data_IF_676657171258
#
_entry.id   IF_676657171258
#
_cell.length_a   1.000
_cell.length_b   1.000
_cell.length_c   1.000
_cell.angle_alpha   90.00
_cell.angle_beta   90.00
_cell.angle_gamma   90.00
#
_symmetry.space_group_name_H-M   'P 1'
#
loop_
_entity.id
_entity.type
_entity.pdbx_description
1 polymer ?
#
# COMPACT_ATOMS: atom_id res chain seq x y z
N UNK A 1 -58.47 -7.42 51.48
CA UNK A 1 -57.02 -6.02 52.25
C UNK A 1 -56.14 -5.90 51.12
N UNK A 2 -56.30 -5.02 50.35
CA UNK A 2 -55.26 -4.87 48.93
C UNK A 2 -54.49 -3.96 49.29
N UNK A 3 -53.29 -4.25 49.90
CA UNK A 3 -51.74 -3.72 49.79
C UNK A 3 -51.42 -3.12 48.64
N UNK A 4 -51.44 -1.83 48.31
CA UNK A 4 -50.53 -0.91 47.77
C UNK A 4 -49.37 -0.79 47.60
N UNK A 5 -48.59 -1.58 46.70
CA UNK A 5 -47.46 -1.17 47.26
C UNK A 5 -46.62 0.34 46.09
N UNK A 6 -46.66 0.66 47.21
CA UNK A 6 -45.34 2.15 47.62
C UNK A 6 -43.43 1.90 46.65
N UNK A 7 -43.51 1.51 45.52
CA UNK A 7 -41.94 1.65 44.75
C UNK A 7 -42.40 2.78 43.74
N UNK A 8 -42.38 3.68 43.73
CA UNK A 8 -41.92 4.67 42.89
C UNK A 8 -41.43 5.89 44.02
N UNK A 9 -40.47 6.49 43.42
CA UNK A 9 -39.35 7.48 43.96
C UNK A 9 -38.07 7.51 44.17
N UNK A 10 -37.27 7.33 43.36
CA UNK A 10 -35.76 7.65 43.66
C UNK A 10 -35.57 7.58 42.32
N UNK A 11 -35.49 8.16 41.33
CA UNK A 11 -34.96 8.14 39.93
C UNK A 11 -34.24 9.55 39.48
N UNK A 12 -33.88 10.54 40.68
CA UNK A 12 -33.10 11.91 40.46
C UNK A 12 -32.09 11.82 41.31
N UNK A 13 -30.40 11.37 40.98
CA UNK A 13 -29.62 11.69 41.64
C UNK A 13 -28.82 11.35 39.88
N UNK A 14 -28.33 12.96 40.01
CA UNK A 14 -27.48 12.94 38.68
C UNK A 14 -26.05 12.55 38.90
N UNK A 15 -24.96 12.06 37.67
CA UNK A 15 -24.16 11.70 38.17
C UNK A 15 -23.15 12.83 38.63
N UNK A 16 -22.80 12.47 39.70
CA UNK A 16 -21.20 13.37 40.42
C UNK A 16 -20.43 13.77 39.14
N UNK A 17 -20.12 14.60 38.85
CA UNK A 17 -18.83 15.13 37.98
C UNK A 17 -17.61 14.03 38.73
N UNK A 18 -17.23 13.21 38.04
CA UNK A 18 -16.04 12.73 38.29
C UNK A 18 -14.37 13.81 38.86
N UNK A 19 -13.95 13.98 39.68
CA UNK A 19 -13.21 14.91 39.75
C UNK A 19 -11.86 14.91 38.76
N UNK A 20 -11.23 16.06 38.19
CA UNK A 20 -10.11 15.72 36.99
C UNK A 20 -9.23 15.60 37.82
N UNK A 21 -8.31 14.24 36.61
CA UNK A 21 -7.72 13.25 37.62
C UNK A 21 -6.24 14.34 37.62
N UNK A 22 -5.68 14.55 38.31
CA UNK A 22 -4.57 14.98 38.60
C UNK A 22 -3.34 15.02 37.67
N UNK A 23 -2.80 16.31 37.47
CA UNK A 23 -1.75 16.20 36.49
C UNK A 23 -0.56 15.20 37.41
N UNK A 24 -0.29 13.85 36.52
CA UNK A 24 0.79 12.96 37.12
C UNK A 24 1.99 13.84 37.21
N UNK A 25 3.24 13.85 38.25
CA UNK A 25 4.00 14.23 38.36
C UNK A 25 4.98 13.83 36.92
N UNK A 26 5.53 14.98 36.74
CA UNK A 26 6.31 15.22 35.34
C UNK A 26 7.93 14.25 35.72
N UNK A 27 7.52 13.30 35.55
CA UNK A 27 8.86 12.50 35.51
C UNK A 27 10.46 12.86 35.62
N UNK A 28 11.03 13.11 36.44
CA UNK A 28 12.51 13.78 36.50
C UNK A 28 13.44 13.15 34.89
N UNK A 29 14.11 14.16 34.18
CA UNK A 29 14.53 14.02 33.39
C UNK A 29 15.51 12.70 33.74
N UNK A 30 15.56 11.37 33.30
CA UNK A 30 16.84 10.61 33.75
C UNK A 30 18.08 11.19 33.32
N UNK A 31 18.99 10.79 34.09
CA UNK A 31 20.28 11.47 33.87
C UNK A 31 21.02 11.26 32.43
N UNK A 32 21.55 11.96 31.64
CA UNK A 32 21.89 11.94 30.48
C UNK A 32 22.98 11.03 30.86
N UNK A 33 22.92 9.85 30.50
CA UNK A 33 24.77 9.10 30.38
C UNK A 33 26.03 9.84 29.66
N UNK A 34 26.87 10.09 30.32
CA UNK A 34 27.98 10.96 30.43
C UNK A 34 28.43 11.16 28.86
N UNK A 35 28.32 9.80 28.14
CA UNK A 35 28.81 9.37 26.70
C UNK A 35 27.88 10.21 25.61
N UNK A 36 26.41 10.01 25.97
CA UNK A 36 25.30 11.06 25.08
C UNK A 36 25.81 12.61 25.57
N UNK A 37 26.36 13.07 26.44
CA UNK A 37 26.44 14.45 27.27
C UNK A 37 27.96 15.14 26.18
N UNK A 38 28.63 13.73 25.96
CA UNK A 38 29.77 14.26 25.66
C UNK A 38 29.56 14.38 23.70
N UNK A 39 28.52 13.89 23.12
CA UNK A 39 28.20 13.48 21.83
C UNK A 39 27.01 14.92 21.61
N UNK A 40 26.64 15.36 22.36
CA UNK A 40 26.00 17.04 22.12
C UNK A 40 26.64 18.03 22.63
N UNK A 41 27.75 17.75 23.11
CA UNK A 41 28.78 19.27 23.26
C UNK A 41 29.68 19.24 21.89
N UNK A 42 30.15 17.53 21.67
CA UNK A 42 30.99 18.33 20.70
C UNK A 42 30.31 18.40 19.33
N UNK A 43 28.98 17.57 19.33
CA UNK A 43 28.59 17.59 18.11
C UNK A 43 27.99 19.84 18.13
N UNK A 44 27.85 20.36 19.08
CA UNK A 44 27.35 21.82 19.37
C UNK A 44 28.62 22.55 19.07
N UNK A 45 30.16 21.65 19.63
CA UNK A 45 31.14 22.97 19.28
C UNK A 45 31.40 23.07 17.73
N UNK A 46 31.05 21.45 16.97
CA UNK A 46 31.88 21.55 15.62
C UNK A 46 30.82 21.59 14.86
N UNK A 47 29.63 21.23 15.23
CA UNK A 47 28.80 21.56 13.74
C UNK A 47 28.39 19.82 12.84
N UNK A 48 29.57 19.49 13.79
CA UNK A 48 29.36 17.55 12.03
C UNK A 48 28.94 16.60 13.34
N UNK A 49 28.01 15.78 12.51
CA UNK A 49 27.80 14.52 12.89
C UNK A 49 28.49 13.70 13.28
N UNK A 50 28.88 13.44 14.19
CA UNK A 50 29.51 11.42 14.44
C UNK A 50 28.98 10.82 14.85
N UNK A 51 28.32 9.96 13.52
CA UNK A 51 27.72 9.19 13.65
C UNK A 51 28.22 7.85 14.63
N UNK A 52 29.55 7.42 14.79
CA UNK A 52 29.80 6.54 15.53
C UNK A 52 29.56 6.76 17.27
N UNK A 53 29.70 7.89 17.47
CA UNK A 53 29.20 8.37 19.03
C UNK A 53 27.94 8.60 19.25
N UNK A 54 27.14 8.79 18.51
CA UNK A 54 25.87 9.33 18.32
C UNK A 54 24.55 8.37 19.39
N UNK A 55 24.14 8.63 19.87
CA UNK A 55 22.50 7.85 21.25
C UNK A 55 21.72 7.14 20.30
N UNK A 56 21.70 6.24 20.70
CA UNK A 56 20.62 4.66 19.98
C UNK A 56 19.66 5.74 19.20
N UNK A 57 19.12 6.46 20.25
CA UNK A 57 17.57 7.20 19.42
C UNK A 57 17.69 7.37 18.61
N UNK A 58 18.77 8.91 18.78
CA UNK A 58 19.13 9.64 17.79
C UNK A 58 19.00 8.89 16.20
N UNK A 59 20.61 7.48 16.62
CA UNK A 59 20.14 6.48 15.20
C UNK A 59 19.37 5.89 14.88
N UNK A 60 18.39 5.63 15.33
CA UNK A 60 17.15 4.97 14.98
C UNK A 60 16.25 6.11 13.95
N UNK A 61 16.41 7.30 14.63
CA UNK A 61 15.28 8.17 14.23
C UNK A 61 15.98 8.72 12.98
N UNK A 62 16.96 8.70 13.01
CA UNK A 62 17.87 8.69 11.76
C UNK A 62 17.94 8.09 10.68
N UNK A 63 17.90 7.10 11.09
CA UNK A 63 17.51 5.66 9.71
C UNK A 63 16.40 5.98 9.56
N UNK A 64 15.13 5.73 10.38
CA UNK A 64 13.87 6.59 9.74
C UNK A 64 13.40 7.51 8.43
N UNK A 65 14.32 8.13 8.87
CA UNK A 65 14.27 9.64 8.08
C UNK A 65 14.65 9.27 6.91
N UNK A 66 16.41 8.56 6.88
CA UNK A 66 16.58 7.76 5.51
C UNK A 66 15.86 6.75 5.06
N UNK A 67 15.28 6.00 5.39
CA UNK A 67 14.33 5.42 4.46
C UNK A 67 13.13 5.66 3.87
N UNK A 68 12.46 6.98 5.04
CA UNK A 68 11.61 7.94 4.51
C UNK A 68 11.75 8.36 2.83
N UNK A 69 13.01 8.89 3.06
CA UNK A 69 14.06 9.43 1.85
C UNK A 69 14.21 8.78 0.57
N UNK A 70 14.47 7.27 1.05
CA UNK A 70 14.93 6.53 0.27
C UNK A 70 13.90 5.90 -0.67
N UNK A 71 12.55 5.80 0.48
CA UNK A 71 11.07 5.29 -0.35
C UNK A 71 10.72 6.45 -1.28
N UNK A 72 10.70 7.82 -0.88
CA UNK A 72 10.15 9.11 -1.69
C UNK A 72 10.04 8.66 -3.03
N UNK A 73 11.53 8.58 -4.15
CA UNK A 73 11.43 8.04 -5.39
C UNK A 73 10.96 7.36 -5.68
N UNK A 74 10.53 6.34 -4.81
CA UNK A 74 9.43 5.00 -5.40
C UNK A 74 8.26 5.13 -5.35
N UNK A 75 7.70 5.86 -4.51
CA UNK A 75 6.43 6.16 -4.17
C UNK A 75 6.03 7.49 -5.53
N UNK A 76 7.33 8.50 -5.54
CA UNK A 76 6.98 9.67 -6.70
C UNK A 76 7.25 8.37 -8.03
N UNK A 77 7.51 7.32 -8.40
CA UNK A 77 7.76 6.86 -9.73
C UNK A 77 6.71 5.65 -9.87
N UNK A 78 5.99 5.23 -8.81
CA UNK A 78 5.27 4.70 -9.10
C UNK A 78 3.67 5.10 -8.90
N UNK A 79 3.52 6.19 -8.15
CA UNK A 79 2.00 7.07 -8.21
C UNK A 79 2.09 7.75 -9.47
N UNK A 80 2.92 8.36 -9.89
CA UNK A 80 2.95 8.60 -11.47
C UNK A 80 2.86 7.82 -12.40
N UNK A 81 3.39 6.63 -12.22
CA UNK A 81 2.98 5.91 -13.45
C UNK A 81 1.41 5.35 -12.94
N UNK A 82 0.84 5.13 -11.99
CA UNK A 82 -0.62 4.67 -11.72
C UNK A 82 -1.46 5.92 -11.93
N UNK A 83 -1.11 7.39 -11.71
CA UNK A 83 -1.46 8.52 -12.57
C UNK A 83 -2.17 8.75 -13.84
N UNK A 84 -0.90 8.40 -14.61
CA UNK A 84 -1.19 7.93 -16.01
C UNK A 84 -2.02 6.95 -16.24
N UNK A 85 -1.71 5.91 -15.65
CA UNK A 85 -2.58 4.88 -16.20
C UNK A 85 -4.34 5.18 -16.23
N UNK A 86 -4.94 6.09 -14.66
CA UNK A 86 -6.23 5.98 -14.29
C UNK A 86 -6.28 6.97 -15.77
N UNK A 87 -5.64 8.16 -15.74
CA UNK A 87 -5.97 8.88 -16.89
C UNK A 87 -6.06 7.96 -18.41
N UNK A 88 -5.25 7.09 -18.60
CA UNK A 88 -5.60 6.24 -19.47
C UNK A 88 -4.13 6.37 -20.74
N UNK A 89 -3.60 7.58 -20.37
CA UNK A 89 -2.29 7.96 -21.08
C UNK A 89 -0.82 6.66 -20.89
N UNK A 90 -1.33 5.51 -20.24
CA UNK A 90 -0.59 4.25 -20.03
C UNK A 90 -0.90 3.48 -20.04
N UNK A 91 -0.89 2.05 -20.95
CA UNK A 91 -1.72 1.04 -21.01
C UNK A 91 -0.29 -0.10 -21.60
N UNK A 92 -0.69 -1.57 -20.90
CA UNK A 92 0.77 -2.07 -21.10
C UNK A 92 0.37 -2.64 -22.34
N UNK A 93 1.63 -2.87 -23.58
CA UNK A 93 1.32 -3.27 -24.77
C UNK A 93 1.33 -5.04 -24.59
N UNK A 94 0.05 -5.19 -25.15
CA UNK A 94 0.49 -6.97 -25.28
C UNK A 94 1.26 -7.42 -26.53
N UNK A 95 1.54 -8.44 -25.60
CA UNK A 95 2.56 -9.59 -26.61
C UNK A 95 2.08 -9.79 -28.38
N UNK A 96 1.94 -9.48 -29.09
CA UNK A 96 1.57 -9.95 -30.17
C UNK A 96 2.14 -10.51 -31.05
N UNK A 97 3.65 -11.53 -30.53
CA UNK A 97 4.27 -12.29 -30.84
C UNK A 97 5.48 -12.52 -30.67
N UNK A 98 6.36 -13.29 -31.22
CA UNK A 98 7.38 -14.60 -31.02
C UNK A 98 8.82 -14.18 -31.56
N UNK A 99 10.08 -13.63 -31.33
CA UNK A 99 11.19 -13.70 -32.02
C UNK A 99 11.30 -15.04 -31.95
N UNK A 100 11.29 -15.53 -33.28
CA UNK A 100 12.14 -16.57 -33.98
C UNK A 100 13.66 -16.26 -33.61
N UNK A 101 14.65 -17.53 -33.82
CA UNK A 101 15.94 -17.66 -33.75
C UNK A 101 16.55 -17.04 -34.63
N UNK A 102 15.79 -16.65 -36.37
CA UNK A 102 15.80 -16.23 -37.19
C UNK A 102 16.35 -14.80 -36.91
N UNK A 103 15.55 -14.11 -36.06
CA UNK A 103 15.15 -12.72 -35.91
C UNK A 103 14.33 -12.19 -36.45
N UNK A 104 13.00 -12.92 -36.95
CA UNK A 104 11.66 -12.65 -37.55
C UNK A 104 10.72 -12.91 -36.38
N UNK A 105 9.82 -11.77 -36.63
CA UNK A 105 8.59 -11.93 -35.80
C UNK A 105 7.56 -12.52 -36.31
N UNK A 106 7.40 -13.59 -35.80
CA UNK A 106 6.05 -14.67 -35.96
C UNK A 106 4.85 -13.72 -35.60
N UNK A 107 3.83 -13.58 -36.18
CA UNK A 107 2.78 -13.00 -35.54
C UNK A 107 1.69 -14.21 -35.15
N UNK A 108 1.21 -13.70 -33.76
CA UNK A 108 0.42 -14.52 -32.80
C UNK A 108 -0.69 -14.46 -33.26
N UNK A 109 -1.71 -15.39 -33.51
CA UNK A 109 -3.26 -15.36 -33.77
C UNK A 109 -3.91 -14.49 -32.37
N UNK A 110 -5.09 -14.24 -32.24
CA UNK A 110 -5.94 -13.23 -31.10
C UNK A 110 -6.33 -14.31 -30.25
N UNK A 111 -6.31 -15.91 -30.36
CA UNK A 111 -6.41 -16.50 -29.68
C UNK A 111 -5.44 -16.90 -28.67
N UNK A 112 -4.08 -17.07 -29.14
CA UNK A 112 -3.11 -17.14 -28.78
C UNK A 112 -2.52 -16.12 -28.22
N UNK A 113 -2.82 -14.71 -28.31
CA UNK A 113 -2.64 -13.63 -26.98
C UNK A 113 -3.31 -13.54 -26.12
N UNK A 114 -4.79 -14.17 -26.42
CA UNK A 114 -5.71 -13.85 -25.26
C UNK A 114 -5.05 -15.17 -24.07
N UNK A 115 -4.90 -16.36 -24.25
CA UNK A 115 -4.36 -17.16 -23.45
C UNK A 115 -2.86 -16.97 -22.97
N UNK A 116 -2.00 -16.39 -23.82
CA UNK A 116 -0.84 -15.96 -23.23
C UNK A 116 -0.65 -14.39 -22.18
N UNK A 117 -1.86 -13.71 -22.51
CA UNK A 117 -2.06 -12.36 -21.21
C UNK A 117 -3.37 -13.06 -19.95
N UNK A 118 -3.83 -14.07 -20.19
CA UNK A 118 -4.94 -14.67 -19.43
C UNK A 118 -3.73 -15.48 -18.39
N UNK A 119 -2.81 -16.31 -19.01
CA UNK A 119 -1.60 -16.59 -18.57
C UNK A 119 -0.91 -15.82 -17.51
N UNK A 120 -0.60 -14.89 -17.87
CA UNK A 120 0.00 -13.79 -17.00
C UNK A 120 0.52 -13.25 -15.92
N UNK A 121 1.17 -12.85 -15.36
CA UNK A 121 1.14 -13.07 -13.99
C UNK A 121 0.49 -11.45 -13.86
N UNK A 122 0.47 -10.31 -14.64
CA UNK A 122 -0.41 -9.21 -14.32
C UNK A 122 -1.50 -9.50 -14.59
N UNK A 123 -2.53 -10.22 -15.06
CA UNK A 123 -3.84 -10.70 -15.32
C UNK A 123 -3.87 -11.70 -14.03
N UNK A 124 -3.17 -12.39 -13.85
CA UNK A 124 -3.97 -12.61 -12.38
C UNK A 124 -3.72 -12.09 -11.06
N UNK A 125 -2.92 -10.63 -11.06
CA UNK A 125 -3.19 -10.00 -9.99
C UNK A 125 -3.92 -8.38 -10.09
N UNK A 126 -4.48 -7.91 -11.32
CA UNK A 126 -4.83 -6.79 -11.72
C UNK A 126 -6.65 -7.23 -12.56
N UNK A 127 -6.76 -8.62 -12.97
CA UNK A 127 -7.53 -8.93 -13.49
C UNK A 127 -7.83 -8.70 -14.73
N UNK A 128 -9.39 -8.75 -15.23
CA UNK A 128 -9.61 -7.87 -16.54
C UNK A 128 -9.32 -6.70 -17.31
N UNK A 129 -9.34 -5.81 -15.94
CA UNK A 129 -9.77 -4.27 -16.01
C UNK A 129 -8.37 -3.79 -16.07
N UNK A 130 -7.34 -4.86 -16.30
CA UNK A 130 -5.84 -3.85 -16.57
C UNK A 130 -5.70 -3.74 -18.04
N UNK A 131 -5.49 -2.27 -17.87
CA UNK A 131 -5.28 -1.33 -18.81
C UNK A 131 -4.34 -1.78 -19.96
N UNK A 132 -4.94 -2.09 -21.01
CA UNK A 132 -4.03 -3.14 -22.35
C UNK A 132 -4.25 -2.17 -23.65
N UNK A 133 -2.96 -1.85 -24.58
CA UNK A 133 -3.04 -1.12 -25.15
C UNK A 133 -4.24 -1.62 -26.53
N UNK A 134 -4.95 -0.46 -26.60
CA UNK A 134 -6.11 -1.12 -27.77
C UNK A 134 -7.57 -1.96 -27.23
N UNK A 135 -7.19 -2.24 -26.08
CA UNK A 135 -8.35 -3.38 -25.31
C UNK A 135 -8.46 -2.92 -23.93
N UNK A 136 -10.01 -2.55 -24.06
CA UNK A 136 -10.84 -2.03 -23.14
C UNK A 136 -11.54 -3.31 -22.14
N UNK A 137 -11.84 -3.75 -21.02
CA UNK A 137 -12.57 -5.19 -20.68
C UNK A 137 -13.73 -5.38 -20.94
N UNK A 138 -14.70 -4.45 -21.97
CA UNK A 138 -15.31 -4.43 -23.07
C UNK A 138 -15.35 -5.40 -23.91
N UNK A 139 -13.95 -5.44 -24.88
CA UNK A 139 -13.48 -6.40 -25.85
C UNK A 139 -13.17 -7.53 -25.59
N UNK A 140 -12.77 -7.79 -24.52
CA UNK A 140 -12.44 -9.46 -23.74
C UNK A 140 -13.56 -10.13 -23.90
N UNK A 141 -13.47 -11.04 -24.57
CA UNK A 141 -15.19 -12.18 -24.38
C UNK A 141 -15.17 -12.33 -23.06
N UNK A 142 -16.10 -12.84 -22.61
CA UNK A 142 -16.47 -13.55 -21.05
C UNK A 142 -15.92 -14.75 -20.83
N UNK A 143 -15.42 -15.34 -19.89
CA UNK A 143 -14.60 -16.94 -19.80
C UNK A 143 -16.04 -17.77 -20.13
N UNK A 144 -17.40 -17.16 -20.02
CA UNK A 144 -18.64 -18.14 -20.39
C UNK A 144 -18.76 -18.09 -21.91
N UNK A 145 -18.18 -17.44 -22.48
CA UNK A 145 -18.36 -17.53 -23.74
C UNK A 145 -17.38 -17.83 -24.82
N UNK A 146 -16.49 -18.56 -24.11
CA UNK A 146 -15.04 -18.52 -24.98
C UNK A 146 -15.43 -20.65 -24.83
N UNK A 147 -15.71 -20.80 -23.65
CA UNK A 147 -16.22 -22.51 -23.22
C UNK A 147 -17.44 -23.23 -24.32
N UNK A 148 -18.28 -21.50 -24.52
CA UNK A 148 -19.59 -22.57 -25.71
C UNK A 148 -18.87 -22.44 -27.08
N UNK A 149 -17.51 -21.81 -27.51
CA UNK A 149 -16.81 -21.85 -28.55
C UNK A 149 -16.18 -22.81 -29.22
N UNK A 150 -15.18 -23.80 -27.91
CA UNK A 150 -14.96 -24.92 -28.28
C UNK A 150 -15.39 -26.26 -28.55
N UNK A 151 -16.56 -25.78 -28.25
CA UNK A 151 -17.64 -27.07 -27.81
C UNK A 151 -18.67 -27.52 -29.16
N UNK A 152 -18.20 -26.95 -30.31
CA UNK A 152 -19.37 -27.00 -31.57
C UNK A 152 -18.10 -27.90 -32.37
N UNK A 153 -19.17 -29.55 -32.42
CA UNK A 153 -18.13 -30.14 -33.31
C UNK A 153 -18.60 -29.70 -34.67
N UNK A 154 -17.08 -29.75 -35.48
CA UNK A 154 -16.99 -30.06 -37.13
C UNK A 154 -18.19 -31.01 -37.52
N UNK A 155 -19.30 -30.19 -37.99
CA UNK A 155 -20.07 -30.82 -38.89
C UNK A 155 -19.29 -30.68 -40.70
N UNK A 156 -18.78 -31.93 -40.78
CA UNK A 156 -18.67 -32.36 -42.25
C UNK A 156 -19.86 -32.74 -42.65
#
# INVERSE_FOLDING_TARGET
MNRISIRSINKFAGSIPKPKPKPKPMNKPKPIRDEEAEYYRKFRETGKINWKHMPQLLKTRARGVLMIFGALPLVIVTGYELWRRLEGKSVKRVQRGELTDDRQVIPWDEEKIWQTERNSWYYKLFGRDYFLDGFTSDTMPKPKDVESSSSSPLKN
#
